data_IF_409099306120
#
_entry.id   IF_409099306120
#
_cell.length_a   1.000
_cell.length_b   1.000
_cell.length_c   1.000
_cell.angle_alpha   90.00
_cell.angle_beta   90.00
_cell.angle_gamma   90.00
#
_symmetry.space_group_name_H-M   'P 1'
#
loop_
_entity.id
_entity.type
_entity.pdbx_description
1 polymer ?
#
# COMPACT_ATOMS: atom_id res chain seq x y z
N UNK A 1 4.54 31.02 -4.16
CA UNK A 1 3.12 29.91 -3.75
C UNK A 1 3.69 29.08 -4.94
N UNK A 2 4.15 27.87 -4.42
CA UNK A 2 4.15 26.74 -4.93
C UNK A 2 3.04 25.79 -5.31
N UNK A 3 2.37 25.81 -6.38
CA UNK A 3 1.44 25.41 -6.51
C UNK A 3 1.90 23.46 -6.82
N UNK A 4 1.57 22.87 -5.81
CA UNK A 4 1.56 20.99 -5.50
C UNK A 4 0.81 20.69 -6.54
N UNK A 5 1.40 20.51 -8.22
CA UNK A 5 1.24 19.70 -8.93
C UNK A 5 1.20 18.42 -8.89
N UNK A 6 -0.38 17.54 -8.61
CA UNK A 6 -0.21 16.32 -8.60
C UNK A 6 0.71 15.36 -9.59
N UNK A 7 1.01 15.46 -10.42
CA UNK A 7 2.42 15.68 -11.16
C UNK A 7 3.29 15.28 -10.51
N UNK A 8 4.12 15.39 -9.89
CA UNK A 8 5.39 15.56 -9.00
C UNK A 8 5.21 14.03 -8.18
N UNK A 9 4.16 13.58 -7.68
CA UNK A 9 4.29 12.37 -6.83
C UNK A 9 4.35 10.77 -7.76
N UNK A 10 3.33 10.88 -9.54
CA UNK A 10 3.32 9.91 -10.04
C UNK A 10 4.71 9.70 -10.83
N UNK A 11 5.38 10.23 -10.83
CA UNK A 11 6.42 10.35 -11.37
C UNK A 11 7.64 9.45 -10.35
N UNK A 12 7.56 9.81 -9.45
CA UNK A 12 8.42 9.74 -8.35
C UNK A 12 7.66 7.87 -7.88
N UNK A 13 6.17 7.42 -7.92
CA UNK A 13 5.96 6.28 -7.61
C UNK A 13 6.29 5.69 -8.51
N UNK A 14 6.64 5.93 -10.01
CA UNK A 14 6.77 5.48 -10.85
C UNK A 14 8.78 4.99 -11.12
N UNK A 15 9.32 5.36 -10.42
CA UNK A 15 10.77 5.26 -10.06
C UNK A 15 10.51 4.61 -9.30
N UNK A 16 9.90 4.57 -7.87
CA UNK A 16 10.02 3.60 -6.79
C UNK A 16 10.08 2.27 -6.99
N UNK A 17 8.53 2.42 -7.88
CA UNK A 17 8.38 0.27 -8.66
C UNK A 17 9.65 0.40 -8.97
N UNK A 18 10.29 0.97 -10.11
CA UNK A 18 11.12 1.09 -10.99
C UNK A 18 12.37 0.18 -10.71
N UNK A 19 12.45 0.84 -9.35
CA UNK A 19 14.15 0.13 -8.53
C UNK A 19 13.69 -0.81 -7.74
N UNK A 20 12.48 -1.24 -7.33
CA UNK A 20 12.49 -2.53 -6.51
C UNK A 20 12.19 -3.58 -7.53
N UNK A 21 12.02 -3.22 -8.81
CA UNK A 21 11.73 -4.29 -10.26
C UNK A 21 13.05 -4.80 -11.13
N UNK A 22 14.60 -3.65 -10.38
CA UNK A 22 15.43 -3.56 -11.01
C UNK A 22 15.31 -3.22 -12.52
N UNK A 23 14.51 -2.33 -12.71
CA UNK A 23 13.69 -1.87 -13.89
C UNK A 23 14.52 -0.39 -14.36
N UNK A 24 15.23 0.17 -15.29
CA UNK A 24 15.83 1.22 -15.71
C UNK A 24 14.49 2.01 -16.68
N UNK A 25 13.78 3.16 -15.91
CA UNK A 25 12.96 3.78 -16.83
C UNK A 25 14.06 5.02 -17.43
N UNK A 26 13.86 4.96 -18.96
CA UNK A 26 14.49 6.33 -19.69
C UNK A 26 13.94 7.08 -20.46
N UNK A 27 12.51 6.37 -20.53
CA UNK A 27 11.34 7.65 -20.65
C UNK A 27 11.26 8.66 -20.09
N UNK A 28 11.20 9.98 -20.56
CA UNK A 28 10.56 11.31 -19.98
C UNK A 28 9.51 11.61 -19.41
N UNK A 29 8.56 10.76 -20.30
CA UNK A 29 6.96 11.36 -20.14
C UNK A 29 6.51 9.78 -18.98
N UNK A 30 5.37 10.66 -18.08
CA UNK A 30 4.83 9.59 -17.43
C UNK A 30 4.22 8.04 -18.63
N UNK A 31 3.83 8.32 -19.39
CA UNK A 31 2.76 7.51 -20.12
C UNK A 31 3.64 6.21 -20.36
N UNK A 32 5.66 6.76 -21.31
CA UNK A 32 6.18 5.82 -21.44
C UNK A 32 6.58 4.49 -20.31
N UNK A 33 7.02 5.77 -19.22
CA UNK A 33 7.39 5.12 -17.86
C UNK A 33 5.96 4.01 -17.55
N UNK A 34 5.00 4.35 -17.30
CA UNK A 34 3.43 3.74 -17.48
C UNK A 34 3.57 2.65 -18.16
N UNK A 35 4.03 2.38 -19.25
CA UNK A 35 4.09 1.48 -20.18
C UNK A 35 4.93 0.46 -19.94
N UNK A 36 6.27 0.71 -19.65
CA UNK A 36 7.28 -0.17 -19.14
C UNK A 36 7.27 -0.99 -18.10
N UNK A 37 6.40 -0.55 -17.05
CA UNK A 37 6.41 -0.44 -15.91
C UNK A 37 5.58 -1.81 -16.18
N UNK A 38 4.07 -1.57 -16.80
CA UNK A 38 3.36 -2.85 -17.20
C UNK A 38 3.30 -3.68 -17.69
N UNK A 39 4.61 -3.85 -18.91
CA UNK A 39 5.23 -4.53 -19.35
C UNK A 39 5.92 -5.62 -18.24
N UNK A 40 6.44 -4.82 -17.79
CA UNK A 40 7.21 -5.64 -16.89
C UNK A 40 6.60 -6.14 -15.43
N UNK A 41 5.67 -5.67 -15.20
CA UNK A 41 4.35 -6.49 -14.30
C UNK A 41 3.45 -7.19 -14.95
N UNK A 42 3.42 -7.48 -16.19
CA UNK A 42 2.47 -7.95 -16.71
C UNK A 42 3.16 -9.64 -17.34
N UNK A 43 4.36 -9.61 -16.84
CA UNK A 43 5.02 -10.90 -17.33
C UNK A 43 4.74 -12.16 -16.46
N UNK A 44 5.50 -13.39 -16.59
CA UNK A 44 5.36 -14.18 -15.68
C UNK A 44 5.82 -14.58 -14.51
N UNK A 45 5.96 -13.91 -13.77
CA UNK A 45 6.88 -13.75 -12.55
C UNK A 45 5.51 -13.13 -11.83
N UNK A 46 4.88 -13.60 -10.51
CA UNK A 46 3.96 -12.97 -9.71
C UNK A 46 4.74 -12.23 -8.61
N UNK A 47 4.35 -10.51 -8.85
CA UNK A 47 4.38 -9.87 -8.06
C UNK A 47 3.70 -8.71 -7.53
N UNK A 48 3.41 -8.66 -5.95
CA UNK A 48 2.95 -7.89 -5.25
C UNK A 48 3.36 -6.47 -5.16
N UNK A 49 2.81 -5.45 -5.22
CA UNK A 49 2.83 -3.81 -5.27
C UNK A 49 2.13 -3.76 -3.87
N UNK A 50 2.70 -3.27 -2.69
CA UNK A 50 2.07 -2.79 -1.54
C UNK A 50 2.01 -1.25 -1.54
N UNK A 51 0.73 -0.47 -1.76
CA UNK A 51 0.69 0.93 -1.73
C UNK A 51 0.47 1.49 -0.50
N UNK A 52 1.23 1.89 0.65
CA UNK A 52 0.86 1.81 1.96
C UNK A 52 0.86 3.52 2.35
N UNK A 53 0.01 3.59 3.22
CA UNK A 53 -0.51 4.98 3.87
C UNK A 53 -1.05 5.96 3.45
N UNK A 54 -1.74 4.70 1.74
CA UNK A 54 -2.48 6.18 0.74
C UNK A 54 -3.69 6.74 1.42
N UNK A 55 -3.54 8.79 0.70
CA UNK A 55 -4.19 9.33 1.32
C UNK A 55 -5.64 10.23 0.71
N UNK A 56 -5.07 9.53 -0.77
CA UNK A 56 -6.12 9.88 -1.92
C UNK A 56 -5.91 8.83 -3.08
N UNK A 57 -7.22 9.15 -3.54
CA UNK A 57 -7.13 7.62 -5.05
C UNK A 57 -5.93 7.83 -5.57
N UNK A 58 -5.58 6.72 -6.28
CA UNK A 58 -4.28 6.46 -6.97
C UNK A 58 -4.58 6.20 -8.13
N UNK A 59 -4.76 6.49 -9.29
CA UNK A 59 -4.97 5.82 -10.85
C UNK A 59 -3.74 4.84 -10.74
N UNK A 60 -3.87 3.74 -11.01
CA UNK A 60 -2.83 2.43 -10.69
C UNK A 60 -2.69 1.83 -12.28
N UNK A 61 -3.55 2.65 -13.16
CA UNK A 61 -3.36 2.73 -14.85
C UNK A 61 -2.70 3.32 -15.23
N UNK A 62 -2.81 4.67 -14.90
CA UNK A 62 -1.34 6.25 -15.18
C UNK A 62 -0.36 5.60 -14.18
N UNK A 63 -0.16 4.85 -12.99
CA UNK A 63 1.06 4.45 -12.86
C UNK A 63 1.83 3.45 -13.35
N UNK A 64 1.12 2.51 -13.77
CA UNK A 64 1.74 2.13 -15.41
C UNK A 64 1.30 0.02 -14.39
N UNK A 65 0.52 -0.24 -13.40
CA UNK A 65 0.52 -1.13 -12.58
C UNK A 65 -1.08 -2.24 -13.22
N UNK A 66 -0.64 -2.81 -14.04
CA UNK A 66 -1.62 -4.08 -14.77
C UNK A 66 -3.02 -3.96 -14.03
N UNK A 67 -3.60 -3.99 -14.31
CA UNK A 67 -4.99 -3.99 -13.23
C UNK A 67 -6.16 -4.84 -14.57
N UNK A 68 -6.57 -5.65 -13.65
CA UNK A 68 -7.53 -6.63 -14.40
C UNK A 68 -6.64 -7.70 -15.52
N UNK A 69 -5.55 -8.12 -14.94
CA UNK A 69 -4.99 -9.21 -16.27
C UNK A 69 -5.35 -10.71 -15.78
N UNK A 70 -6.20 -11.49 -16.62
CA UNK A 70 -5.78 -12.64 -16.64
C UNK A 70 -5.37 -13.64 -16.07
N UNK A 71 -4.08 -13.08 -16.40
CA UNK A 71 -2.77 -13.86 -15.72
C UNK A 71 -2.93 -13.35 -14.53
N UNK A 72 -2.42 -13.62 -13.38
CA UNK A 72 -2.58 -13.77 -11.90
C UNK A 72 -1.22 -12.87 -11.28
N UNK A 73 -0.50 -12.25 -12.69
CA UNK A 73 1.10 -11.76 -12.63
C UNK A 73 1.28 -10.85 -11.40
N UNK A 74 0.42 -10.22 -11.21
CA UNK A 74 0.15 -8.79 -10.10
C UNK A 74 -0.82 -8.50 -9.45
N UNK A 75 -0.54 -8.33 -8.10
CA UNK A 75 -1.71 -7.85 -7.06
C UNK A 75 -1.31 -7.09 -6.16
N UNK A 76 -2.55 -5.80 -5.96
CA UNK A 76 -1.91 -4.76 -5.38
C UNK A 76 -2.19 -5.07 -3.98
N UNK A 77 -1.63 -4.34 -2.85
CA UNK A 77 -2.49 -4.10 -1.80
C UNK A 77 -2.11 -3.02 -1.59
N UNK A 78 -3.21 -2.33 -1.00
CA UNK A 78 -3.43 -0.73 -0.65
C UNK A 78 -3.86 -0.44 0.88
N UNK A 79 -2.81 0.23 1.74
CA UNK A 79 -3.49 0.21 3.03
C UNK A 79 -3.60 2.30 3.20
N UNK A 80 -5.18 1.85 3.93
CA UNK A 80 -5.54 3.97 3.61
C UNK A 80 -5.92 3.60 5.30
N UNK A 81 -6.03 4.92 6.17
CA UNK A 81 -6.92 5.63 6.84
C UNK A 81 -8.28 6.06 6.47
N UNK A 82 -8.27 6.60 5.09
CA UNK A 82 -9.56 6.87 4.67
C UNK A 82 -9.83 6.02 3.93
N UNK A 83 -11.59 5.04 4.46
CA UNK A 83 -12.03 3.76 3.64
C UNK A 83 -12.49 4.68 2.50
N UNK A 84 -13.23 5.81 2.23
CA UNK A 84 -13.75 6.30 1.00
C UNK A 84 -13.07 5.68 -0.04
N UNK A 85 -10.91 5.99 -0.19
CA UNK A 85 -10.34 5.76 -1.12
C UNK A 85 -11.12 4.81 -2.06
N UNK A 86 -11.33 3.99 -1.38
CA UNK A 86 -11.55 2.51 -1.92
C UNK A 86 -12.50 2.27 -2.81
N UNK A 87 -13.46 3.16 -2.86
CA UNK A 87 -14.78 3.17 -3.94
C UNK A 87 -14.73 3.37 -4.73
N UNK A 88 -13.76 4.08 -5.25
CA UNK A 88 -13.16 4.36 -6.73
C UNK A 88 -12.22 3.80 -7.44
N UNK A 89 -11.54 2.90 -6.03
CA UNK A 89 -10.59 1.91 -6.98
C UNK A 89 -10.76 0.36 -7.41
N UNK A 90 -12.06 0.08 -8.00
CA UNK A 90 -12.27 -1.28 -8.15
C UNK A 90 -11.86 -2.04 -7.30
N UNK A 91 -11.64 -1.29 -5.76
CA UNK A 91 -10.89 -2.57 -5.19
C UNK A 91 -12.02 -3.87 -5.03
N UNK A 92 -11.26 -4.89 -5.24
CA UNK A 92 -11.96 -6.59 -5.30
C UNK A 92 -12.86 -7.06 -4.01
N UNK A 93 -11.69 -6.28 -2.58
CA UNK A 93 -11.85 -7.01 -1.45
C UNK A 93 -11.48 -5.78 -0.38
N UNK A 94 -12.00 -5.67 0.48
CA UNK A 94 -11.76 -4.81 1.64
C UNK A 94 -11.33 -5.30 2.85
N UNK A 95 -10.23 -4.96 3.97
CA UNK A 95 -10.35 -5.63 5.16
C UNK A 95 -9.94 -4.17 5.76
N UNK A 96 -11.14 -4.15 6.75
CA UNK A 96 -11.20 -3.10 7.99
C UNK A 96 -10.23 -3.49 8.96
N UNK A 97 -9.33 -2.67 9.29
CA UNK A 97 -8.77 -3.26 10.39
C UNK A 97 -9.73 -2.53 11.34
N UNK A 98 -10.09 -3.11 12.40
CA UNK A 98 -10.21 -2.29 13.94
C UNK A 98 -9.79 -2.21 15.00
N UNK A 99 -10.17 -1.56 15.73
CA UNK A 99 -9.52 -1.85 17.05
C UNK A 99 -9.22 -3.05 17.62
N UNK A 100 -8.06 -3.61 18.70
CA UNK A 100 -7.89 -3.93 19.14
C UNK A 100 -8.66 -4.75 19.96
N UNK A 101 -9.45 -5.56 20.52
CA UNK A 101 -10.39 -6.85 21.26
C UNK A 101 -9.60 -5.85 23.00
N UNK A 102 -10.07 -6.30 23.78
CA UNK A 102 -9.40 -6.02 25.28
C UNK A 102 -8.29 -6.86 25.44
N UNK A 103 -9.15 -8.31 24.95
CA UNK A 103 -8.19 -9.62 25.07
C UNK A 103 -6.84 -9.61 24.15
N UNK A 104 -6.61 -8.72 22.90
CA UNK A 104 -5.93 -8.61 21.93
C UNK A 104 -5.14 -7.53 22.82
N UNK A 105 -5.73 -6.36 23.22
CA UNK A 105 -4.82 -5.33 23.39
C UNK A 105 -3.97 -5.28 24.75
N UNK A 106 -4.70 -6.38 25.80
CA UNK A 106 -3.67 -6.90 26.82
C UNK A 106 -2.56 -7.77 26.44
N UNK A 107 -3.26 -8.70 25.38
CA UNK A 107 -2.29 -9.89 24.77
C UNK A 107 -0.73 -9.30 24.22
N UNK A 108 -0.84 -7.86 23.36
CA UNK A 108 -0.42 -7.07 23.37
C UNK A 108 0.93 -5.92 24.11
N UNK A 109 0.30 -5.50 25.25
CA UNK A 109 0.36 -5.25 26.41
C UNK A 109 1.81 -5.80 27.11
N UNK A 110 0.95 -7.42 27.50
CA UNK A 110 2.28 -8.27 27.65
C UNK A 110 3.07 -8.41 26.98
N UNK A 111 2.92 -8.87 25.66
CA UNK A 111 4.73 -9.29 25.00
C UNK A 111 4.77 -8.05 25.22
N UNK A 112 4.66 -6.71 25.02
CA UNK A 112 5.83 -5.20 24.75
C UNK A 112 6.11 -4.93 26.02
N UNK A 113 5.36 -4.75 27.63
CA UNK A 113 6.11 -4.86 28.63
C UNK A 113 6.48 -5.92 29.26
N UNK A 114 6.75 -7.19 29.25
CA UNK A 114 7.62 -8.37 29.64
C UNK A 114 5.95 -9.44 30.06
N UNK A 115 6.61 -10.41 31.11
CA UNK A 115 5.47 -11.22 31.77
C UNK A 115 5.71 -10.51 33.10
N UNK A 116 6.75 -9.57 33.28
CA UNK A 116 6.54 -9.23 34.85
C UNK A 116 5.51 -8.38 35.08
N UNK A 117 4.34 -8.07 34.33
CA UNK A 117 3.42 -7.40 34.85
C UNK A 117 1.96 -7.40 35.70
N UNK A 118 1.90 -8.84 35.87
CA UNK A 118 1.12 -9.57 37.10
C UNK A 118 0.93 -8.89 38.25
N UNK A 119 1.50 -7.40 38.34
CA UNK A 119 1.08 -6.57 39.34
C UNK A 119 -0.37 -6.04 39.14
N UNK A 120 -1.33 -6.32 40.67
CA UNK A 120 -2.99 -6.22 40.28
C UNK A 120 -2.61 -4.21 39.61
N UNK A 121 -2.18 -3.75 39.78
CA UNK A 121 -2.10 -1.92 39.40
C UNK A 121 -1.81 -1.61 38.20
N UNK A 122 -1.41 -2.57 37.11
CA UNK A 122 -0.89 -2.47 35.53
C UNK A 122 -2.39 -2.98 35.06
N UNK A 123 -3.62 -3.29 35.66
CA UNK A 123 -4.65 -3.67 34.99
C UNK A 123 -5.74 -3.16 34.35
N UNK A 124 -5.49 -1.98 35.11
CA UNK A 124 -6.27 -0.65 34.39
C UNK A 124 -5.56 0.11 33.14
N UNK A 125 -4.36 -0.12 33.39
CA UNK A 125 -4.17 0.31 32.08
C UNK A 125 -3.94 0.13 30.69
N UNK A 126 -4.30 -1.00 30.54
CA UNK A 126 -4.34 -2.12 29.56
C UNK A 126 -5.99 -1.76 28.96
N UNK A 127 -6.54 -0.40 28.43
CA UNK A 127 -7.99 -0.16 28.12
C UNK A 127 -7.56 0.50 26.24
#
# INVERSE_FOLDING_TARGET
>A
MAVFTQTADLSRIQDEIAEFLGLELTEKGLHGRADKLRKRLSGTKRVLVILDNVSTQVDLKTVGIPFHCDKMSCKVLVTSRNQDIFNDMETKKKFPIDVLTEQEARDLFKEMAGSSIESPELYFVAH
#
